data_IF_443951784919
#
_entry.id   IF_443951784919
#
_cell.length_a   1.000
_cell.length_b   1.000
_cell.length_c   1.000
_cell.angle_alpha   90.00
_cell.angle_beta   90.00
_cell.angle_gamma   90.00
#
_symmetry.space_group_name_H-M   'P 1'
#
loop_
_entity.id
_entity.type
_entity.pdbx_description
1 polymer ?
#
# COMPACT_ATOMS: atom_id res chain seq x y z
N UNK A 1 -6.79 -8.99 3.59
CA UNK A 1 -6.38 -9.74 1.78
C UNK A 1 -5.52 -9.37 0.90
N UNK A 2 -4.61 -9.48 0.44
CA UNK A 2 -3.35 -8.94 -0.38
C UNK A 2 -4.28 -8.20 -1.77
N UNK A 3 -3.70 -7.57 -2.03
CA UNK A 3 -4.06 -6.58 -2.96
C UNK A 3 -3.82 -7.88 -4.73
N UNK A 4 -4.86 -8.01 -5.69
CA UNK A 4 -4.45 -8.88 -6.19
C UNK A 4 -3.69 -8.06 -7.45
N UNK A 5 -2.89 -8.65 -8.07
CA UNK A 5 -1.46 -8.45 -8.98
C UNK A 5 -2.76 -7.80 -10.48
N UNK A 6 -2.45 -6.55 -10.85
CA UNK A 6 -3.06 -6.06 -12.04
C UNK A 6 -2.46 -6.59 -13.21
N UNK A 7 -1.23 -7.53 -13.76
CA UNK A 7 -1.32 -8.30 -14.24
C UNK A 7 -1.43 -9.82 -14.20
N UNK A 8 -1.84 -10.46 -13.35
CA UNK A 8 -2.19 -11.55 -13.30
C UNK A 8 -3.71 -11.39 -13.43
N UNK A 9 -4.50 -9.99 -12.99
CA UNK A 9 -5.64 -10.18 -13.65
C UNK A 9 -6.02 -10.06 -15.45
N UNK A 10 -5.03 -9.15 -15.51
CA UNK A 10 -5.07 -8.69 -17.15
C UNK A 10 -4.84 -10.38 -17.66
N UNK A 11 -3.86 -11.09 -17.31
CA UNK A 11 -4.26 -12.76 -17.77
C UNK A 11 -5.14 -13.31 -17.92
N UNK A 12 -5.92 -13.20 -16.53
CA UNK A 12 -6.97 -14.11 -16.87
C UNK A 12 -8.75 -13.41 -17.16
N UNK A 13 -8.37 -12.47 -17.87
CA UNK A 13 -10.43 -11.89 -18.09
C UNK A 13 -9.99 -12.02 -19.46
N UNK A 14 -11.07 -11.63 -20.38
CA UNK A 14 -10.96 -11.55 -21.41
C UNK A 14 -10.94 -9.81 -21.91
N UNK A 15 -10.58 -9.15 -23.19
CA UNK A 15 -9.72 -7.90 -23.52
C UNK A 15 -11.07 -6.97 -23.23
N UNK A 16 -12.34 -7.56 -23.58
CA UNK A 16 -13.25 -6.67 -23.47
C UNK A 16 -13.51 -6.01 -22.08
N UNK A 17 -13.65 -7.12 -21.53
CA UNK A 17 -13.45 -6.73 -19.73
C UNK A 17 -12.80 -5.60 -18.71
N UNK A 18 -11.58 -5.98 -18.95
CA UNK A 18 -10.07 -5.57 -19.58
C UNK A 18 -10.93 -3.99 -19.53
N UNK A 19 -10.74 -3.69 -20.57
CA UNK A 19 -11.26 -2.18 -21.47
C UNK A 19 -12.48 -1.71 -20.98
N UNK A 20 -13.30 -2.32 -20.53
CA UNK A 20 -14.65 -1.81 -19.66
C UNK A 20 -13.71 -1.65 -18.01
N UNK A 21 -13.01 -2.41 -17.79
CA UNK A 21 -12.32 -1.87 -15.95
C UNK A 21 -11.61 -0.34 -17.05
N UNK A 22 -10.55 -0.28 -17.20
CA UNK A 22 -10.06 0.56 -17.68
C UNK A 22 -10.95 2.15 -18.31
N UNK A 23 -12.13 2.23 -18.60
CA UNK A 23 -13.09 3.30 -18.88
C UNK A 23 -13.77 4.17 -17.73
N UNK A 24 -13.59 2.96 -16.73
CA UNK A 24 -13.60 3.64 -15.53
C UNK A 24 -13.31 4.38 -14.33
N UNK A 25 -13.75 5.42 -14.06
CA UNK A 25 -12.88 5.96 -12.80
C UNK A 25 -11.62 5.29 -11.90
N UNK A 26 -10.55 5.88 -12.24
CA UNK A 26 -9.94 4.87 -10.93
C UNK A 26 -8.99 6.27 -10.13
N UNK A 27 -8.31 5.40 -8.78
CA UNK A 27 -7.87 6.30 -8.46
C UNK A 27 -6.18 5.54 -8.40
N UNK A 28 -5.10 6.21 -8.47
CA UNK A 28 -3.86 5.89 -8.24
C UNK A 28 -3.30 6.34 -7.32
N UNK A 29 -2.36 5.37 -6.33
CA UNK A 29 -1.46 5.66 -4.76
C UNK A 29 -0.50 4.85 -5.54
N UNK A 30 0.96 5.45 -4.54
CA UNK A 30 1.84 5.05 -4.75
C UNK A 30 1.84 3.28 -3.64
N UNK A 31 2.53 2.33 -3.97
CA UNK A 31 3.02 1.45 -3.02
C UNK A 31 4.13 1.45 -2.26
N UNK A 32 4.15 1.51 -1.32
CA UNK A 32 5.55 2.19 -0.75
C UNK A 32 6.03 0.70 0.27
N UNK A 33 7.10 0.09 -0.03
CA UNK A 33 7.98 -1.43 0.47
C UNK A 33 7.91 -0.90 1.79
N UNK A 34 7.26 -1.77 2.54
CA UNK A 34 7.06 -1.66 3.89
C UNK A 34 6.79 -3.26 4.73
N UNK A 35 7.05 -3.06 5.97
CA UNK A 35 6.78 -4.53 6.87
C UNK A 35 5.33 -3.54 7.37
N UNK A 36 3.95 -4.81 7.87
CA UNK A 36 2.72 -4.78 7.48
C UNK A 36 2.09 -4.69 9.46
N UNK A 37 1.63 -3.73 9.64
CA UNK A 37 0.94 -3.62 11.53
C UNK A 37 -0.43 -3.35 10.82
N UNK A 38 -0.94 -4.29 11.83
CA UNK A 38 -2.53 -4.21 12.11
C UNK A 38 -2.71 -4.20 13.50
N UNK A 39 -3.74 -2.67 13.27
CA UNK A 39 -4.27 -2.37 15.09
C UNK A 39 -5.51 -2.64 14.89
N UNK A 40 -6.23 -2.93 16.15
CA UNK A 40 -7.35 -3.36 16.51
C UNK A 40 -7.80 -3.15 17.42
N UNK A 41 -9.23 -2.02 18.49
CA UNK A 41 -9.28 -1.80 19.88
C UNK A 41 -10.10 -3.33 20.06
N UNK A 42 -9.87 -3.57 21.31
CA UNK A 42 -10.56 -4.21 21.80
C UNK A 42 -11.10 -4.17 23.25
N UNK A 43 -12.00 -5.17 24.10
CA UNK A 43 -12.40 -4.75 25.89
C UNK A 43 -11.20 -4.33 26.48
N UNK A 44 -10.35 -5.11 26.39
CA UNK A 44 -9.14 -4.53 27.50
C UNK A 44 -7.99 -3.50 26.82
N UNK A 45 -8.46 -3.41 25.24
CA UNK A 45 -7.43 -1.97 24.95
C UNK A 45 -7.00 -2.42 23.47
N UNK A 46 -5.50 -2.22 22.88
CA UNK A 46 -5.63 -2.01 21.35
C UNK A 46 -4.74 -3.45 21.55
N UNK A 47 -4.99 -4.01 20.23
CA UNK A 47 -4.25 -5.45 19.86
C UNK A 47 -3.77 -4.97 18.53
N UNK A 48 -2.16 -5.52 18.65
CA UNK A 48 -1.25 -5.36 17.77
C UNK A 48 -1.20 -6.46 16.51
N UNK A 49 -1.15 -6.64 15.38
CA UNK A 49 -1.13 -7.90 15.01
C UNK A 49 -0.41 -7.58 13.42
N UNK A 50 0.93 -8.87 13.16
CA UNK A 50 1.59 -8.57 12.06
C UNK A 50 1.02 -9.50 10.68
N UNK A 51 0.67 -8.84 9.62
CA UNK A 51 -0.19 -9.90 8.57
C UNK A 51 -0.10 -10.76 8.07
N UNK A 52 -0.92 -11.39 8.18
CA UNK A 52 -1.29 -12.95 7.83
C UNK A 52 -1.56 -13.16 9.21
N UNK A 53 -1.04 -13.33 10.52
CA UNK A 53 -1.35 -13.36 11.58
C UNK A 53 -2.93 -13.50 12.64
N UNK A 54 -3.71 -14.19 12.93
CA UNK A 54 -4.98 -14.59 13.54
C UNK A 54 -4.62 -14.00 14.55
N UNK A 55 -3.68 -14.31 15.66
CA UNK A 55 -3.14 -13.40 16.80
C UNK A 55 -2.60 -12.65 17.12
N UNK A 56 -2.62 -12.02 18.04
CA UNK A 56 -1.71 -10.62 18.41
C UNK A 56 -0.54 -10.92 18.43
N UNK A 57 0.43 -10.11 18.69
CA UNK A 57 1.48 -9.95 18.90
C UNK A 57 1.58 -9.85 19.91
N UNK A 58 2.66 -11.30 20.70
CA UNK A 58 2.28 -11.58 22.11
C UNK A 58 3.24 -10.34 22.47
N UNK A 59 4.00 -9.87 23.81
CA UNK A 59 4.74 -9.52 24.82
C UNK A 59 5.88 -10.11 24.83
N UNK A 60 5.63 -11.37 24.40
CA UNK A 60 7.06 -12.72 24.82
C UNK A 60 7.44 -12.93 23.84
N UNK A 61 7.05 -12.03 22.55
CA UNK A 61 8.08 -12.67 21.35
C UNK A 61 8.90 -10.91 21.54
N UNK A 62 10.04 -10.80 22.15
CA UNK A 62 10.75 -9.50 22.25
C UNK A 62 11.51 -8.98 20.87
N UNK A 63 11.79 -9.42 20.01
CA UNK A 63 12.53 -9.58 18.87
C UNK A 63 10.91 -8.45 17.76
N UNK A 64 10.08 -9.35 17.81
CA UNK A 64 9.33 -8.78 16.60
C UNK A 64 8.59 -7.32 17.62
N UNK A 65 8.09 -7.87 19.17
CA UNK A 65 7.80 -6.68 19.44
C UNK A 65 8.35 -5.09 19.25
N UNK A 66 10.16 -5.68 19.33
CA UNK A 66 11.31 -4.29 19.37
C UNK A 66 11.26 -3.41 18.19
N UNK A 67 10.60 -4.63 16.74
CA UNK A 67 11.06 -4.74 16.21
C UNK A 67 9.49 -3.22 15.33
N UNK A 68 8.42 -3.45 15.71
CA UNK A 68 7.38 -2.84 15.96
C UNK A 68 7.40 -1.50 17.18
N UNK A 69 7.87 -1.54 18.06
CA UNK A 69 8.40 -0.61 19.13
C UNK A 69 7.47 0.63 19.10
N UNK A 70 8.15 1.66 18.10
CA UNK A 70 8.20 2.83 17.98
C UNK A 70 6.26 3.18 17.26
N UNK A 71 5.46 2.22 16.24
CA UNK A 71 4.31 2.30 16.16
C UNK A 71 3.43 1.64 17.33
N UNK A 72 4.19 0.75 18.22
CA UNK A 72 3.15 0.41 19.32
C UNK A 72 3.09 1.40 20.27
N UNK A 73 4.45 2.37 20.37
CA UNK A 73 4.52 3.00 21.10
C UNK A 73 3.68 4.71 20.90
N UNK A 74 3.40 4.96 19.55
CA UNK A 74 2.70 5.87 19.10
C UNK A 74 1.03 5.59 19.63
N UNK A 75 1.01 4.57 19.29
CA UNK A 75 -0.62 4.31 19.07
C UNK A 75 -1.00 3.86 21.44
N UNK A 76 0.08 3.60 21.94
CA UNK A 76 0.39 3.44 22.97
C UNK A 76 -0.41 5.09 24.06
N UNK A 77 0.36 5.92 23.19
CA UNK A 77 -0.17 7.50 23.21
C UNK A 77 -1.42 7.71 23.59
N UNK A 78 -1.19 7.97 21.97
CA UNK A 78 -2.53 7.91 21.30
C UNK A 78 -4.00 7.50 22.43
N UNK A 79 -3.82 6.20 22.78
CA UNK A 79 -4.74 5.66 23.64
C UNK A 79 -5.63 6.42 24.55
N UNK A 80 -4.75 7.37 24.64
CA UNK A 80 -5.57 7.88 26.19
C UNK A 80 -6.27 9.42 26.07
N UNK A 81 -6.60 9.69 24.80
CA UNK A 81 -6.86 10.31 24.06
C UNK A 81 -8.29 9.78 23.47
N UNK A 82 -8.07 9.10 22.40
CA UNK A 82 -8.64 8.98 21.11
C UNK A 82 -9.04 7.55 20.91
N UNK A 83 -8.90 6.86 21.97
CA UNK A 83 -9.41 5.24 21.57
C UNK A 83 -10.48 4.72 21.34
N UNK A 84 -11.90 5.90 22.19
CA UNK A 84 -12.96 5.76 21.84
C UNK A 84 -13.62 6.20 19.98
N UNK A 85 -12.56 6.67 19.50
CA UNK A 85 -13.22 6.98 18.12
C UNK A 85 -12.80 5.80 17.38
N UNK A 86 -12.26 4.82 17.60
CA UNK A 86 -11.61 3.69 17.04
C UNK A 86 -13.00 2.40 17.04
N UNK A 87 -13.63 2.48 16.17
CA UNK A 87 -14.85 1.22 16.16
C UNK A 87 -14.46 -0.09 16.41
N UNK A 88 -14.83 -0.82 17.59
CA UNK A 88 -14.47 -2.08 17.99
C UNK A 88 -14.60 -3.12 16.58
N UNK A 89 -15.29 -2.91 15.71
CA UNK A 89 -15.62 -3.96 14.57
C UNK A 89 -14.17 -3.35 13.39
N UNK A 90 -13.37 -2.79 13.49
CA UNK A 90 -12.72 -2.46 12.66
C UNK A 90 -11.57 -2.60 13.02
N UNK A 91 -10.48 -3.18 12.01
CA UNK A 91 -8.91 -3.35 12.06
C UNK A 91 -8.09 -2.68 10.93
N UNK A 92 -7.19 -1.83 11.71
CA UNK A 92 -6.21 -0.94 10.87
C UNK A 92 -5.25 -1.41 10.09
N UNK A 93 -4.88 -1.22 9.00
CA UNK A 93 -3.72 -1.87 8.04
C UNK A 93 -3.05 -0.87 7.97
N UNK A 94 -1.86 -0.61 8.37
CA UNK A 94 -0.59 -0.38 7.91
C UNK A 94 0.71 -0.32 7.44
N UNK A 95 1.19 0.71 6.16
CA UNK A 95 2.82 0.23 6.00
C UNK A 95 3.80 0.84 7.45
N UNK A 96 4.38 -0.06 7.96
CA UNK A 96 5.44 0.21 9.16
C UNK A 96 6.72 0.25 8.45
N UNK A 97 7.47 1.40 8.36
CA UNK A 97 8.71 1.71 8.71
C UNK A 97 9.83 2.16 9.78
N UNK A 98 11.26 1.77 9.62
CA UNK A 98 12.10 2.27 10.45
C UNK A 98 13.15 3.13 10.15
N UNK A 99 13.17 2.67 8.97
CA UNK A 99 14.78 3.30 8.38
C UNK A 99 13.70 3.58 6.64
N UNK A 100 14.51 4.50 5.79
CA UNK A 100 14.37 5.27 4.74
C UNK A 100 15.09 4.09 3.94
N UNK A 101 15.90 3.45 3.87
CA UNK A 101 16.41 2.39 3.47
C UNK A 101 15.66 0.93 3.83
N UNK A 102 15.08 0.70 2.36
CA UNK A 102 14.40 -0.70 2.57
C UNK A 102 15.37 -1.59 1.62
N UNK A 103 14.76 -3.10 1.47
CA UNK A 103 16.00 -3.86 0.61
C UNK A 103 16.21 -3.69 -1.16
N UNK A 104 15.09 -2.36 -1.63
CA UNK A 104 15.33 -2.27 -2.70
C UNK A 104 14.76 -0.84 -3.38
N UNK A 105 14.36 -0.37 -2.34
CA UNK A 105 14.28 1.07 -2.49
C UNK A 105 14.75 1.84 -1.20
N UNK A 106 15.61 3.31 -1.33
CA UNK A 106 15.47 4.30 -0.96
C UNK A 106 14.99 5.32 -0.81
N UNK A 107 14.09 6.22 0.18
CA UNK A 107 13.08 6.94 0.54
C UNK A 107 14.22 8.20 1.22
N UNK A 108 13.41 9.18 0.62
CA UNK A 108 14.07 10.69 1.42
C UNK A 108 13.68 11.01 2.85
N UNK A 109 12.61 10.48 3.63
CA UNK A 109 12.15 10.54 5.18
C UNK A 109 11.43 9.36 4.90
N UNK A 110 10.79 9.56 6.35
CA UNK A 110 10.37 7.84 7.37
C UNK A 110 9.04 8.93 6.96
N UNK A 111 7.67 8.15 6.67
CA UNK A 111 6.18 8.86 7.42
C UNK A 111 5.73 8.82 8.35
N UNK A 112 5.02 9.75 8.76
CA UNK A 112 4.79 10.62 9.90
C UNK A 112 4.13 9.46 11.03
N UNK A 113 4.68 9.52 12.51
CA UNK A 113 5.02 8.04 13.15
C UNK A 113 5.11 6.82 12.74
N UNK A 114 5.69 6.80 11.63
CA UNK A 114 6.38 5.65 11.04
C UNK A 114 5.35 4.56 10.21
N UNK A 115 4.58 5.13 10.12
CA UNK A 115 3.01 4.62 9.81
C UNK A 115 2.05 5.00 8.84
N UNK A 116 2.07 4.24 7.65
CA UNK A 116 1.15 4.57 6.89
C UNK A 116 0.25 4.10 6.79
N UNK A 117 -1.63 4.74 6.93
CA UNK A 117 -2.69 3.92 6.99
C UNK A 117 -3.15 3.66 5.23
N UNK A 118 -2.59 1.74 5.40
CA UNK A 118 -3.31 1.68 3.55
C UNK A 118 -4.84 1.04 3.41
N UNK A 119 -5.07 0.50 4.31
CA UNK A 119 -6.79 0.02 4.72
C UNK A 119 -7.25 -0.19 6.08
N UNK A 120 -8.59 -0.34 5.83
CA UNK A 120 -9.39 -0.53 6.67
C UNK A 120 -10.22 -2.03 6.93
N UNK A 121 -10.24 -2.89 7.63
CA UNK A 121 -11.22 -3.79 7.29
C UNK A 121 -11.65 -3.69 8.29
N UNK A 122 -13.50 -3.74 7.62
CA UNK A 122 -14.60 -4.02 8.87
C UNK A 122 -15.43 -5.31 8.83
N UNK A 123 -14.64 -5.88 10.11
CA UNK A 123 -15.15 -7.26 10.77
C UNK A 123 -16.30 -7.49 10.75
N UNK A 124 -17.29 -8.53 10.93
CA UNK A 124 -18.37 -9.49 11.17
C UNK A 124 -18.63 -9.05 12.77
N UNK A 125 -20.32 -8.75 12.94
CA UNK A 125 -20.47 -8.86 14.67
C UNK A 125 -19.66 -9.13 15.38
N UNK A 126 -19.04 -10.60 15.49
CA UNK A 126 -18.33 -11.84 16.09
C UNK A 126 -16.78 -11.19 16.00
N UNK A 127 -16.27 -10.11 15.37
CA UNK A 127 -14.88 -10.09 14.95
C UNK A 127 -14.32 -11.03 14.68
N UNK A 128 -14.78 -12.06 13.94
CA UNK A 128 -13.96 -13.07 13.47
C UNK A 128 -13.39 -13.62 11.87
N UNK A 129 -14.42 -12.63 11.33
CA UNK A 129 -14.63 -12.91 9.51
C UNK A 129 -13.80 -11.19 9.22
N UNK A 130 -13.41 -11.07 8.00
CA UNK A 130 -13.44 -9.65 7.41
C UNK A 130 -14.57 -9.36 6.23
N UNK A 131 -15.67 -8.63 6.74
CA UNK A 131 -16.96 -8.43 5.92
C UNK A 131 -16.34 -7.35 4.76
N UNK A 132 -15.83 -6.30 4.93
CA UNK A 132 -15.47 -5.43 3.90
C UNK A 132 -14.23 -4.64 4.18
N UNK A 133 -12.77 -4.25 3.15
CA UNK A 133 -12.20 -3.59 3.19
C UNK A 133 -12.26 -2.69 2.42
N UNK A 134 -11.78 -1.33 3.45
CA UNK A 134 -11.96 0.30 2.78
C UNK A 134 -10.64 0.58 2.76
N UNK A 135 -10.25 0.80 1.08
CA UNK A 135 -9.16 1.70 0.39
C UNK A 135 -9.58 2.73 -0.29
N UNK A 136 -10.51 3.14 0.19
CA UNK A 136 -11.04 4.46 -0.27
C UNK A 136 -10.00 5.69 0.45
N UNK A 137 -8.86 6.22 -0.53
CA UNK A 137 -8.42 7.44 0.03
C UNK A 137 -8.46 8.52 0.91
N UNK A 138 -9.78 9.14 0.72
CA UNK A 138 -10.71 9.96 1.38
C UNK A 138 -10.82 9.84 2.95
N UNK A 139 -11.17 8.23 2.39
CA UNK A 139 -11.97 7.71 4.22
C UNK A 139 -10.87 7.44 4.99
N UNK A 140 -9.44 6.89 4.05
CA UNK A 140 -7.82 6.51 4.96
C UNK A 140 -7.72 7.78 5.03
N UNK A 141 -7.54 9.15 4.42
CA UNK A 141 -6.76 10.36 5.03
C UNK A 141 -7.70 10.88 6.46
N UNK A 142 -9.25 10.95 6.19
CA UNK A 142 -9.99 11.26 7.62
C UNK A 142 -9.44 10.61 8.87
N UNK A 143 -9.17 9.06 8.71
CA UNK A 143 -8.79 8.21 9.33
C UNK A 143 -7.15 8.52 10.05
N UNK A 144 -6.45 8.63 9.08
CA UNK A 144 -5.16 9.01 9.28
C UNK A 144 -4.69 10.22 10.52
N UNK A 145 -5.72 11.18 9.91
CA UNK A 145 -5.56 12.53 10.63
C UNK A 145 -6.09 12.10 12.22
N UNK A 146 -7.20 11.34 11.98
CA UNK A 146 -7.17 10.97 13.34
C UNK A 146 -6.60 10.60 14.59
N UNK A 147 -5.69 9.35 14.03
CA UNK A 147 -4.78 8.35 14.07
C UNK A 147 -3.38 8.59 14.48
N UNK A 148 -3.20 10.16 13.91
CA UNK A 148 -1.92 11.01 13.47
C UNK A 148 -0.85 10.34 13.01
N UNK A 149 -1.59 9.50 11.82
CA UNK A 149 -0.33 8.79 11.21
C UNK A 149 -0.33 9.57 9.86
N UNK A 150 0.64 8.72 8.69
CA UNK A 150 0.05 9.31 7.32
C UNK A 150 -0.91 8.52 6.65
N UNK A 151 -1.15 9.17 5.37
CA UNK A 151 -2.14 8.13 4.39
C UNK A 151 -1.48 8.13 3.18
N UNK A 152 -1.59 7.26 2.40
CA UNK A 152 -1.38 6.82 1.12
C UNK A 152 -1.83 8.22 0.68
N UNK A 153 -0.48 8.96 -0.68
CA UNK A 153 -1.07 9.94 -1.62
C UNK A 153 -1.84 9.51 -2.65
N UNK A 154 -2.89 10.27 -3.13
CA UNK A 154 -3.02 10.22 -4.38
C UNK A 154 -2.60 11.12 -5.57
N UNK A 155 -1.88 10.13 -6.38
CA UNK A 155 -1.05 10.08 -7.71
C UNK A 155 -1.81 11.18 -8.88
N UNK A 156 -3.00 10.12 -8.80
CA UNK A 156 -4.21 10.38 -10.44
C UNK A 156 -5.84 9.53 -9.45
N UNK A 157 -6.35 10.79 -10.25
CA UNK A 157 -7.87 10.69 -9.58
C UNK A 157 -8.60 11.13 -11.15
N UNK A 158 -9.45 9.99 -11.73
CA UNK A 158 -9.89 10.58 -13.20
C UNK A 158 -10.25 9.24 -13.71
N UNK A 159 -10.83 9.38 -15.01
CA UNK A 159 -10.92 8.52 -15.74
C UNK A 159 -9.52 8.90 -17.07
N UNK A 160 -8.81 7.44 -17.05
CA UNK A 160 -7.34 7.32 -17.89
C UNK A 160 -7.85 7.95 -19.33
N UNK A 161 -6.87 8.73 -19.54
CA UNK A 161 -6.86 8.88 -20.92
C UNK A 161 -6.64 7.76 -21.97
N UNK A 162 -6.66 7.72 -23.20
CA UNK A 162 -6.10 6.39 -23.94
C UNK A 162 -4.79 6.30 -24.23
N UNK A 163 -4.11 7.54 -24.53
CA UNK A 163 -2.43 7.11 -24.53
C UNK A 163 -2.31 6.46 -22.90
N UNK A 164 -2.76 6.82 -21.51
CA UNK A 164 -2.85 6.24 -20.43
C UNK A 164 -3.16 4.87 -20.54
N UNK A 165 -3.89 4.90 -20.79
CA UNK A 165 -4.72 3.27 -20.74
C UNK A 165 -3.66 2.18 -21.98
N UNK A 166 -2.99 2.72 -23.20
CA UNK A 166 -2.65 2.03 -23.99
C UNK A 166 -0.89 2.39 -22.94
N UNK A 167 -0.57 2.66 -22.10
CA UNK A 167 0.92 2.64 -21.92
C UNK A 167 0.01 1.76 -20.28
N UNK A 168 -0.77 1.31 -19.90
CA UNK A 168 -0.76 0.64 -18.95
C UNK A 168 -0.92 -0.49 -19.54
N UNK A 169 -1.62 -0.69 -21.01
CA UNK A 169 -1.97 -2.28 -21.19
C UNK A 169 -0.29 -2.94 -21.74
N UNK A 170 0.70 -1.65 -22.30
CA UNK A 170 1.53 -2.35 -22.79
C UNK A 170 3.28 -2.63 -21.58
N UNK A 171 2.58 -2.23 -20.66
CA UNK A 171 3.32 -2.51 -19.30
C UNK A 171 3.14 -4.05 -18.67
N UNK A 172 1.91 -4.32 -18.94
CA UNK A 172 1.12 -5.72 -18.48
C UNK A 172 1.62 -6.58 -19.45
N UNK A 173 1.48 -6.15 -20.73
CA UNK A 173 2.30 -7.33 -22.09
C UNK A 173 3.53 -7.14 -21.99
N UNK A 174 4.20 -6.60 -21.37
CA UNK A 174 5.37 -6.66 -21.60
C UNK A 174 6.25 -7.60 -20.69
N UNK A 175 7.57 -7.96 -20.37
CA UNK A 175 8.32 -8.60 -19.65
C UNK A 175 9.91 -7.98 -19.74
N UNK A 176 10.83 -8.17 -18.33
CA UNK A 176 11.70 -7.83 -18.37
C UNK A 176 12.05 -6.14 -18.20
N UNK A 177 13.32 -5.88 -19.35
CA UNK A 177 13.65 -4.41 -19.13
C UNK A 177 12.95 -3.36 -20.03
N UNK A 178 12.56 -4.00 -21.06
CA UNK A 178 10.98 -3.70 -21.64
C UNK A 178 10.03 -2.75 -20.65
N UNK A 179 9.25 -3.52 -20.06
CA UNK A 179 8.74 -3.40 -18.98
C UNK A 179 8.79 -2.24 -18.50
N UNK A 180 10.02 -2.75 -17.83
CA UNK A 180 10.47 -1.51 -16.49
C UNK A 180 10.65 -0.23 -16.83
N UNK A 181 11.06 -0.13 -18.26
CA UNK A 181 11.09 1.18 -18.99
C UNK A 181 9.90 2.04 -18.90
N UNK A 182 9.17 0.68 -19.82
CA UNK A 182 7.48 1.23 -19.70
C UNK A 182 7.09 1.58 -18.61
N UNK A 183 7.15 0.87 -17.35
CA UNK A 183 6.29 1.44 -16.38
C UNK A 183 7.32 2.43 -15.57
N UNK A 184 8.50 2.92 -15.66
CA UNK A 184 8.94 4.54 -15.22
C UNK A 184 8.62 5.59 -15.98
N UNK A 185 8.16 5.29 -17.33
CA UNK A 185 7.63 6.51 -18.37
C UNK A 185 6.34 6.41 -18.23
N UNK A 186 5.52 5.88 -17.36
CA UNK A 186 4.11 5.82 -16.94
C UNK A 186 3.60 6.48 -15.57
N UNK A 187 5.18 5.87 -14.87
CA UNK A 187 5.07 6.46 -12.96
C UNK A 187 5.62 8.26 -13.66
N UNK A 188 6.33 8.58 -14.06
CA UNK A 188 6.67 9.66 -14.63
C UNK A 188 5.91 10.38 -14.95
N UNK A 189 5.06 10.38 -15.61
CA UNK A 189 4.08 10.89 -16.21
C UNK A 189 3.04 11.44 -14.93
N UNK A 190 2.46 10.55 -14.22
CA UNK A 190 1.77 10.95 -12.72
C UNK A 190 2.59 11.61 -12.18
N UNK A 191 3.83 11.68 -11.78
CA UNK A 191 4.63 12.61 -10.97
C UNK A 191 4.47 13.66 -11.77
N UNK A 192 4.89 13.74 -12.86
CA UNK A 192 4.93 15.24 -13.85
C UNK A 192 3.79 16.14 -13.46
N UNK A 193 2.55 15.26 -13.55
CA UNK A 193 1.10 15.83 -13.24
C UNK A 193 0.97 16.43 -11.96
N UNK A 194 1.79 15.73 -11.02
CA UNK A 194 1.42 16.02 -9.68
C UNK A 194 2.23 17.15 -8.85
N UNK A 195 3.85 17.27 -9.95
CA UNK A 195 4.47 18.36 -9.59
C UNK A 195 3.75 19.99 -10.18
N UNK A 196 2.70 20.18 -11.00
CA UNK A 196 2.01 21.30 -11.80
C UNK A 196 1.03 21.16 -10.67
N UNK A 197 0.63 20.91 -10.00
CA UNK A 197 -0.43 20.74 -9.20
C UNK A 197 0.18 20.63 -7.67
N UNK A 198 0.25 22.37 -7.23
CA UNK A 198 0.95 22.80 -5.80
C UNK A 198 0.00 22.38 -4.52
N UNK A 199 -1.26 21.83 -4.90
CA UNK A 199 -2.09 21.04 -4.17
C UNK A 199 -1.62 19.83 -3.06
N UNK A 200 -0.66 18.69 -3.82
CA UNK A 200 -0.78 17.41 -3.29
C UNK A 200 1.27 17.50 -2.57
N UNK A 201 1.76 18.34 -2.64
CA UNK A 201 2.85 17.90 -1.73
C UNK A 201 3.06 17.62 -0.74
N UNK A 202 2.21 17.06 0.39
CA UNK A 202 2.60 16.54 1.67
C UNK A 202 2.47 15.27 1.79
N UNK A 203 2.56 14.21 1.11
CA UNK A 203 2.12 13.47 1.75
C UNK A 203 3.70 12.45 0.34
N UNK A 204 4.33 13.02 0.02
CA UNK A 204 5.55 11.94 -0.40
C UNK A 204 6.80 11.23 0.09
N UNK A 205 7.17 10.34 0.33
CA UNK A 205 8.44 10.05 1.32
C UNK A 205 9.68 10.41 0.09
N UNK A 206 9.47 10.48 -1.16
CA UNK A 206 10.56 11.09 -2.02
C UNK A 206 10.18 12.30 -2.66
N UNK A 207 10.75 13.27 -2.90
CA UNK A 207 11.44 14.29 -3.01
C UNK A 207 11.67 14.65 -4.82
N UNK A 208 11.99 13.45 -5.11
CA UNK A 208 12.53 13.51 -6.54
C UNK A 208 11.90 12.21 -7.03
N UNK A 209 11.12 12.75 -8.09
CA UNK A 209 10.38 11.75 -9.21
C UNK A 209 11.01 10.76 -10.09
N UNK A 210 12.50 11.20 -9.62
CA UNK A 210 13.09 10.46 -11.03
C UNK A 210 13.39 8.99 -10.11
N UNK A 211 13.24 8.94 -8.08
CA UNK A 211 13.55 7.54 -7.76
C UNK A 211 13.16 6.54 -8.33
N UNK A 212 13.34 5.22 -7.97
CA UNK A 212 12.34 4.11 -8.10
C UNK A 212 11.35 3.96 -6.50
N UNK A 213 10.16 3.75 -7.01
CA UNK A 213 9.10 2.88 -6.44
C UNK A 213 8.78 1.37 -6.76
N UNK A 214 8.35 0.84 -5.37
CA UNK A 214 7.97 -0.31 -5.07
C UNK A 214 6.87 -0.77 -6.30
N UNK A 215 6.17 0.21 -6.46
CA UNK A 215 4.85 -0.34 -7.46
C UNK A 215 4.04 1.10 -6.87
N UNK A 216 2.91 0.35 -7.72
CA UNK A 216 1.56 1.48 -7.76
C UNK A 216 0.17 0.35 -6.96
N UNK A 217 -1.02 0.99 -6.40
CA UNK A 217 -1.86 0.80 -6.01
C UNK A 217 -3.05 1.51 -7.06
N UNK A 218 -3.66 0.55 -8.06
CA UNK A 218 -4.45 0.93 -9.20
C UNK A 218 -6.34 0.97 -8.21
N UNK A 219 -6.86 1.35 -8.13
CA UNK A 219 -8.68 1.30 -7.86
C UNK A 219 -9.71 2.27 -8.83
N UNK A 220 -9.90 1.00 -9.39
CA UNK A 220 -11.08 1.51 -10.39
C UNK A 220 -12.57 1.53 -9.29
N UNK A 221 -13.40 2.45 -10.18
CA UNK A 221 -14.64 2.68 -9.05
C UNK A 221 -15.98 2.25 -9.94
N UNK A 222 -16.12 0.65 -9.54
CA UNK A 222 -17.37 -0.36 -10.16
C UNK A 222 -18.49 0.00 -9.34
N UNK A 223 -19.67 1.15 -10.21
CA UNK A 223 -20.27 1.05 -9.29
C UNK A 223 -20.30 1.85 -7.61
N UNK A 224 -20.59 1.51 -6.93
CA UNK A 224 -20.14 2.25 -5.46
C UNK A 224 -18.65 1.54 -4.68
N UNK A 225 -18.37 0.84 -5.12
CA UNK A 225 -17.26 -0.20 -4.96
C UNK A 225 -16.01 -0.21 -5.54
N UNK A 226 -15.00 0.18 -5.16
CA UNK A 226 -13.01 0.17 -5.48
C UNK A 226 -13.20 -1.07 -5.39
N UNK A 227 -12.20 -1.74 -6.48
CA UNK A 227 -11.52 -2.91 -7.06
C UNK A 227 -10.51 -2.68 -6.72
N UNK A 228 -9.81 -2.66 -6.40
CA UNK A 228 -7.51 -2.48 -6.08
C UNK A 228 -7.39 -3.66 -6.62
N UNK A 229 -6.25 -3.07 -7.18
CA UNK A 229 -5.31 -3.75 -7.62
C UNK A 229 -3.62 -3.19 -6.78
N UNK A 230 -2.84 -4.35 -7.32
CA UNK A 230 -1.27 -4.11 -7.02
C UNK A 230 -0.61 -3.50 -8.70
N UNK A 231 0.04 -2.56 -8.63
CA UNK A 231 1.01 -3.01 -10.13
C UNK A 231 2.31 -2.58 -9.64
N UNK A 232 3.09 -4.33 -9.39
CA UNK A 232 4.38 -3.91 -8.88
C UNK A 232 5.55 -3.08 -10.35
N UNK A 233 6.72 -2.96 -9.95
CA UNK A 233 7.60 -2.49 -10.27
C UNK A 233 8.45 -3.84 -10.95
N UNK A 234 8.77 -3.92 -12.12
CA UNK A 234 9.24 -5.20 -12.81
C UNK A 234 10.59 -5.72 -12.25
N UNK A 235 11.46 -4.40 -11.86
CA UNK A 235 12.51 -4.73 -11.03
C UNK A 235 12.38 -5.47 -10.02
N UNK A 236 11.17 -5.77 -9.51
CA UNK A 236 11.01 -6.71 -8.63
C UNK A 236 11.17 -8.40 -8.92
N UNK A 237 10.54 -8.07 -10.32
CA UNK A 237 10.27 -9.56 -10.48
C UNK A 237 11.22 -10.46 -10.92
N UNK A 238 11.84 -9.77 -11.42
CA UNK A 238 13.50 -10.08 -11.90
C UNK A 238 14.65 -10.66 -10.90
N UNK A 239 14.34 -9.81 -9.78
CA UNK A 239 15.26 -10.52 -8.65
C UNK A 239 14.79 -11.75 -7.83
N UNK A 240 13.17 -11.79 -7.81
CA UNK A 240 12.65 -13.33 -7.38
C UNK A 240 13.54 -14.35 -7.65
N UNK A 241 14.05 -14.41 -9.10
CA UNK A 241 13.64 -15.49 -10.06
C UNK A 241 15.46 -16.00 -9.81
N UNK A 242 16.15 -15.21 -9.34
CA UNK A 242 17.92 -15.81 -9.18
C UNK A 242 17.70 -16.52 -7.72
N UNK A 243 17.82 -17.50 -7.84
CA UNK A 243 18.36 -18.55 -7.09
C UNK A 243 18.95 -18.29 -5.69
N UNK A 244 18.82 -18.04 -4.88
CA UNK A 244 19.90 -18.10 -3.57
C UNK A 244 20.89 -18.75 -3.91
N UNK A 245 22.27 -18.05 -4.39
CA UNK A 245 23.76 -19.07 -4.32
C UNK A 245 23.69 -19.23 -2.79
N UNK A 246 23.43 -20.91 -2.43
CA UNK A 246 24.01 -21.32 -0.94
C UNK A 246 25.18 -21.07 -1.54
N UNK A 247 25.39 -20.18 -0.07
CA UNK A 247 26.85 -19.70 0.62
C UNK A 247 26.71 -21.37 1.19
N UNK A 248 27.00 -22.62 0.64
CA UNK A 248 28.08 -23.78 1.62
C UNK A 248 29.49 -23.49 1.26
N UNK A 249 30.14 -22.68 1.93
CA UNK A 249 31.89 -22.93 1.81
C UNK A 249 32.05 -22.45 3.51
N UNK A 250 31.50 -23.61 4.43
CA UNK A 250 32.86 -23.64 5.76
C UNK A 250 33.30 -24.80 6.00
N UNK A 251 34.45 -25.21 5.34
CA UNK A 251 35.55 -25.79 5.97
C UNK A 251 36.37 -25.48 6.75
#
# INVERSE_FOLDING_TARGET
MALQDLRTYYDSVEKEDFNSLLNQRCLVTEKIQASSLHVRREDDGLKFYKSGNKQPLNKIDRTIVSYYERGIGHFDALIKEKIDEMPMDWKFGFDYMINEKTVDIEYDTLPKNNLILTHIQVLNEDRTQIRKVIRDPRILEKWADILEVQSPEVIFEGILADYQKEKLINILSLQGEQARMKFEDFTFSYHAFKVFNESTHKAMLNNDIHKDIDGLVVSFLEGKTLKNFKLQSPLKEAKEVEPRKSSDAYQ
#
